data_IF_378375304895
#
_entry.id   IF_378375304895
#
_cell.length_a   1.000
_cell.length_b   1.000
_cell.length_c   1.000
_cell.angle_alpha   90.00
_cell.angle_beta   90.00
_cell.angle_gamma   90.00
#
_symmetry.space_group_name_H-M   'P 1'
#
loop_
_entity.id
_entity.type
_entity.pdbx_description
1 polymer ?
#
# COMPACT_ATOMS: atom_id res chain seq x y z
N UNK A 1 -9.80 11.98 14.65
CA UNK A 1 -10.06 12.98 13.43
C UNK A 1 -10.37 11.54 12.02
N UNK A 2 -11.39 12.42 11.57
CA UNK A 2 -12.44 11.01 10.95
C UNK A 2 -11.89 10.77 9.53
N UNK A 3 -11.10 10.07 8.72
CA UNK A 3 -10.50 10.14 7.47
C UNK A 3 -11.61 9.52 6.52
N UNK A 4 -12.87 8.55 7.14
CA UNK A 4 -13.44 7.91 5.74
C UNK A 4 -14.31 7.07 6.54
N UNK A 5 -16.03 7.35 6.37
CA UNK A 5 -16.86 7.21 6.89
C UNK A 5 -17.77 6.58 5.90
N UNK A 6 -18.39 5.23 6.32
CA UNK A 6 -19.18 4.59 5.52
C UNK A 6 -20.63 4.32 6.32
N UNK A 7 -21.94 4.98 5.54
CA UNK A 7 -23.11 5.52 5.97
C UNK A 7 -23.88 4.13 4.77
N UNK A 8 -24.65 3.20 5.79
CA UNK A 8 -25.58 2.21 5.26
C UNK A 8 -25.26 1.66 3.93
N UNK A 9 -24.26 1.50 3.52
CA UNK A 9 -23.85 0.56 2.32
C UNK A 9 -24.71 -0.84 1.73
N UNK A 10 -24.61 -0.98 1.21
CA UNK A 10 -25.44 -2.45 0.62
C UNK A 10 -24.83 -2.90 -0.62
N UNK A 11 -24.58 -4.06 -0.99
CA UNK A 11 -24.18 -4.47 -2.03
C UNK A 11 -24.90 -5.88 -2.63
N UNK A 12 -25.59 -6.00 -3.56
CA UNK A 12 -25.72 -7.47 -4.08
C UNK A 12 -25.37 -8.23 -5.73
N UNK A 13 -24.86 -9.20 -5.88
CA UNK A 13 -24.35 -9.96 -7.41
C UNK A 13 -25.91 -10.32 -7.95
N UNK A 14 -26.38 -9.95 -8.43
CA UNK A 14 -27.80 -10.00 -9.43
C UNK A 14 -28.49 -10.81 -8.07
N UNK A 15 -29.50 -12.18 -7.52
CA UNK A 15 -29.84 -12.28 -6.38
C UNK A 15 -29.07 -12.58 -5.54
N UNK A 16 -28.12 -12.62 -5.78
CA UNK A 16 -26.93 -12.89 -4.02
C UNK A 16 -27.06 -11.45 -3.35
N UNK A 17 -27.33 -11.59 -2.12
CA UNK A 17 -27.17 -10.13 -1.39
C UNK A 17 -25.61 -10.83 -0.56
N UNK A 18 -24.76 -9.67 -0.76
CA UNK A 18 -23.35 -9.76 -0.26
C UNK A 18 -23.60 -9.32 1.32
N UNK A 19 -23.95 -8.32 1.48
CA UNK A 19 -24.17 -7.46 3.15
C UNK A 19 -25.04 -6.59 2.56
N UNK A 20 -25.53 -5.61 3.46
CA UNK A 20 -27.04 -5.02 4.06
C UNK A 20 -26.64 -3.84 5.26
N UNK A 21 -26.67 -2.06 4.58
CA UNK A 21 -26.62 -1.38 5.78
C UNK A 21 -25.48 -1.56 6.64
N UNK A 22 -24.56 -1.64 5.79
CA UNK A 22 -23.29 -1.62 7.06
C UNK A 22 -22.57 0.09 7.09
N UNK A 23 -22.54 0.44 8.07
CA UNK A 23 -21.87 1.82 8.37
C UNK A 23 -20.63 1.13 9.31
N UNK A 24 -19.62 1.92 9.37
CA UNK A 24 -18.46 2.47 10.21
C UNK A 24 -18.02 3.80 9.35
N UNK A 25 -16.53 4.01 10.68
CA UNK A 25 -16.27 5.34 10.39
C UNK A 25 -14.40 4.88 10.88
N UNK A 26 -13.31 5.22 9.50
CA UNK A 26 -12.20 5.02 10.09
C UNK A 26 -11.62 6.17 10.15
N UNK A 27 -10.80 6.16 11.20
CA UNK A 27 -10.41 7.71 12.04
C UNK A 27 -8.63 7.20 11.80
N UNK A 28 -7.96 8.44 11.83
CA UNK A 28 -6.47 8.65 11.93
C UNK A 28 -6.02 7.67 13.03
N UNK A 29 -4.70 6.99 12.80
CA UNK A 29 -4.34 6.33 13.79
C UNK A 29 -4.95 4.73 13.98
N UNK A 30 -6.01 4.71 13.80
CA UNK A 30 -6.69 3.39 14.17
C UNK A 30 -6.48 2.23 12.68
N UNK A 31 -6.10 0.95 12.94
CA UNK A 31 -5.79 -0.07 13.02
C UNK A 31 -7.08 -1.27 12.89
N UNK A 32 -7.74 -1.14 11.44
CA UNK A 32 -9.00 -2.25 11.43
C UNK A 32 -9.18 -3.23 10.93
N UNK A 33 -9.42 -4.30 11.81
CA UNK A 33 -9.38 -5.54 10.72
C UNK A 33 -11.35 -5.44 10.24
N UNK A 34 -11.47 -6.16 9.06
CA UNK A 34 -12.77 -6.40 8.85
C UNK A 34 -13.21 -8.24 8.67
N UNK A 35 -13.68 -8.19 9.74
CA UNK A 35 -13.60 -10.37 9.52
C UNK A 35 -15.01 -10.71 8.79
N UNK A 36 -14.94 -11.72 8.02
CA UNK A 36 -16.52 -12.31 8.00
C UNK A 36 -15.99 -13.37 7.39
N UNK A 37 -17.12 -14.24 6.82
CA UNK A 37 -16.85 -15.71 5.94
C UNK A 37 -16.48 -15.46 4.56
N UNK A 38 -15.81 -16.74 4.02
CA UNK A 38 -15.44 -16.49 2.43
C UNK A 38 -16.78 -16.09 1.63
N UNK A 39 -16.60 -15.50 0.78
CA UNK A 39 -17.44 -15.33 -0.04
C UNK A 39 -18.48 -14.29 0.02
N UNK A 40 -18.60 -13.58 1.38
CA UNK A 40 -19.69 -12.39 1.99
C UNK A 40 -19.46 -11.19 1.68
N UNK A 41 -18.67 -11.10 0.58
CA UNK A 41 -18.13 -9.57 0.02
C UNK A 41 -16.81 -8.98 0.54
N UNK A 42 -16.31 -9.18 1.27
CA UNK A 42 -14.47 -8.87 1.83
C UNK A 42 -14.24 -7.77 0.89
N UNK A 43 -13.54 -8.49 0.00
CA UNK A 43 -13.32 -7.34 -1.24
C UNK A 43 -14.01 -6.80 -1.49
N UNK A 44 -15.34 -6.65 -2.16
CA UNK A 44 -16.18 -5.76 -2.62
C UNK A 44 -16.47 -4.53 -1.47
N UNK A 45 -16.23 -4.81 -0.22
CA UNK A 45 -16.19 -3.52 0.48
C UNK A 45 -15.34 -2.96 0.46
N UNK A 46 -13.82 -4.02 0.43
CA UNK A 46 -12.48 -3.03 0.44
C UNK A 46 -12.50 -1.81 -1.09
N UNK A 47 -13.23 -2.84 -1.80
CA UNK A 47 -13.23 -2.30 -3.17
C UNK A 47 -14.01 -0.65 -3.00
N UNK A 48 -15.28 -1.00 -2.53
CA UNK A 48 -16.48 0.17 -2.33
C UNK A 48 -15.83 1.36 -1.72
N UNK A 49 -14.61 1.16 -0.58
CA UNK A 49 -13.89 2.25 0.22
C UNK A 49 -12.78 2.58 -0.58
N UNK A 50 -12.50 1.97 -1.17
CA UNK A 50 -11.55 2.38 -2.68
C UNK A 50 -11.50 2.99 -3.60
N UNK A 51 -13.08 3.23 -3.46
CA UNK A 51 -13.66 4.13 -5.14
C UNK A 51 -13.41 2.89 -6.07
N UNK A 52 -13.44 1.99 -5.74
CA UNK A 52 -13.01 1.33 -7.32
C UNK A 52 -14.29 0.57 -7.63
N UNK A 53 -14.89 0.39 -6.75
CA UNK A 53 -17.08 0.19 -6.61
C UNK A 53 -17.89 0.68 -6.29
N UNK A 54 -18.84 0.45 -7.00
CA UNK A 54 -20.30 1.33 -6.06
C UNK A 54 -20.85 0.18 -5.47
N UNK A 55 -21.73 1.15 -3.99
CA UNK A 55 -22.63 0.31 -3.46
C UNK A 55 -23.96 0.60 -4.11
N UNK A 56 -24.91 -0.60 -4.40
CA UNK A 56 -26.14 -0.41 -4.74
C UNK A 56 -27.28 0.56 -3.43
N UNK A 57 -26.99 0.78 -2.24
CA UNK A 57 -27.40 2.12 -1.63
C UNK A 57 -26.22 2.50 -1.05
N UNK A 58 -26.48 4.05 -0.03
CA UNK A 58 -25.55 4.25 1.09
C UNK A 58 -24.39 5.26 0.43
N UNK A 59 -23.29 5.99 1.14
CA UNK A 59 -22.16 6.43 0.65
C UNK A 59 -21.20 6.44 1.46
N UNK A 60 -20.66 6.31 1.15
CA UNK A 60 -18.81 6.83 1.39
C UNK A 60 -18.31 8.00 1.24
N UNK A 61 -17.97 8.76 2.53
CA UNK A 61 -17.17 9.96 2.06
C UNK A 61 -16.20 9.72 2.53
N UNK A 62 -14.62 10.51 2.24
CA UNK A 62 -13.58 10.65 2.46
C UNK A 62 -13.07 12.21 2.72
N UNK A 63 -12.40 12.23 3.79
CA UNK A 63 -11.46 13.55 4.20
C UNK A 63 -11.06 13.66 2.33
N UNK A 64 -11.24 15.56 1.97
CA UNK A 64 -10.84 16.23 1.48
C UNK A 64 -9.27 15.60 1.04
N UNK A 65 -8.85 15.31 0.31
CA UNK A 65 -6.81 15.34 -0.18
C UNK A 65 -6.07 13.86 1.00
N UNK A 66 -7.41 13.38 1.09
CA UNK A 66 -6.26 11.81 1.63
C UNK A 66 -5.95 10.71 0.86
N UNK A 67 -4.59 10.73 1.25
CA UNK A 67 -3.65 10.06 0.55
C UNK A 67 -4.34 8.26 0.44
N UNK A 68 -4.84 7.38 -0.07
CA UNK A 68 -5.53 6.58 -0.11
C UNK A 68 -4.62 5.47 -0.97
N UNK A 69 -4.07 4.32 -0.66
CA UNK A 69 -3.48 3.11 -1.38
C UNK A 69 -4.39 1.82 -0.59
N UNK A 70 -4.09 1.38 -1.82
CA UNK A 70 -4.88 -0.32 -1.74
C UNK A 70 -4.14 -1.32 -2.40
N UNK A 71 -3.83 -2.22 -1.49
CA UNK A 71 -3.13 -3.43 -2.04
C UNK A 71 -4.57 -4.56 -2.25
N UNK A 72 -4.85 -4.68 -3.82
CA UNK A 72 -5.38 -5.54 -3.98
C UNK A 72 -5.21 -7.00 -4.36
N UNK A 73 -5.91 -7.74 -4.57
CA UNK A 73 -5.70 -9.27 -5.13
C UNK A 73 -5.10 -9.13 -6.06
N UNK A 74 -5.10 -8.83 -6.78
CA UNK A 74 -4.88 -8.22 -8.58
C UNK A 74 -4.01 -7.50 -8.29
N UNK A 75 -2.75 -7.66 -9.40
CA UNK A 75 -1.54 -7.23 -9.13
C UNK A 75 -1.73 -6.18 -10.51
N UNK A 76 -1.13 -5.18 -10.40
CA UNK A 76 -1.25 -3.74 -11.62
C UNK A 76 0.33 -3.43 -11.91
N UNK A 77 0.60 -4.12 -11.56
CA UNK A 77 2.41 -4.15 -11.92
C UNK A 77 2.55 -4.46 -13.53
N UNK A 78 3.69 -3.19 -14.23
CA UNK A 78 3.94 -3.08 -15.21
C UNK A 78 4.99 -3.93 -15.58
N UNK A 79 4.52 -5.31 -16.41
CA UNK A 79 5.76 -6.22 -16.74
C UNK A 79 6.76 -5.73 -18.05
N UNK A 80 7.00 -4.35 -18.67
CA UNK A 80 7.86 -4.35 -18.76
C UNK A 80 9.18 -3.27 -17.83
N UNK A 81 8.56 -2.47 -17.21
CA UNK A 81 9.44 -1.99 -15.64
C UNK A 81 10.46 -2.77 -15.21
N UNK A 82 11.57 -2.21 -14.55
CA UNK A 82 11.88 -2.93 -13.43
C UNK A 82 11.73 -2.73 -12.50
N UNK A 83 12.01 -3.50 -11.30
CA UNK A 83 11.68 -3.41 -10.07
C UNK A 83 11.79 -1.86 -9.36
N UNK A 84 12.80 -1.17 -9.88
CA UNK A 84 12.97 0.00 -9.74
C UNK A 84 12.16 1.05 -10.27
N UNK A 85 12.33 1.17 -11.30
CA UNK A 85 11.16 1.83 -11.92
C UNK A 85 9.70 1.62 -11.70
N UNK A 86 9.06 0.24 -11.59
CA UNK A 86 7.70 -0.08 -10.55
C UNK A 86 7.51 1.01 -9.29
N UNK A 87 8.68 1.18 -8.50
CA UNK A 87 8.56 1.74 -7.24
C UNK A 87 8.66 3.34 -7.74
N UNK A 88 9.52 3.77 -8.65
CA UNK A 88 9.61 5.35 -9.01
C UNK A 88 8.42 5.58 -10.12
N UNK A 89 7.73 4.83 -10.18
CA UNK A 89 6.69 5.42 -11.58
C UNK A 89 4.68 5.86 -10.21
N UNK A 90 5.16 5.68 -9.09
CA UNK A 90 4.14 6.19 -8.31
C UNK A 90 4.53 7.75 -8.27
N UNK A 91 3.16 8.27 -7.97
CA UNK A 91 3.39 9.65 -8.13
C UNK A 91 3.91 10.23 -6.46
N UNK A 92 4.63 9.38 -5.89
CA UNK A 92 5.32 10.10 -4.47
C UNK A 92 6.15 11.19 -4.96
N UNK A 93 6.42 12.39 -4.21
CA UNK A 93 7.42 13.50 -4.97
C UNK A 93 8.54 13.09 -4.32
N UNK A 94 8.94 12.48 -3.37
CA UNK A 94 10.02 12.47 -2.53
C UNK A 94 10.73 11.09 -3.89
N UNK A 95 10.19 10.20 -4.38
CA UNK A 95 10.76 9.12 -4.70
C UNK A 95 11.17 9.71 -6.56
N UNK A 96 10.04 10.60 -6.56
CA UNK A 96 11.11 11.60 -8.24
C UNK A 96 11.99 12.28 -8.08
N UNK A 97 12.46 13.21 -6.34
CA UNK A 97 13.79 13.45 -5.91
C UNK A 97 14.82 12.54 -6.26
N UNK A 98 14.51 11.65 -5.65
CA UNK A 98 15.52 10.31 -5.34
C UNK A 98 16.05 9.44 -6.74
N UNK A 99 14.84 9.34 -7.65
CA UNK A 99 14.79 9.24 -9.58
C UNK A 99 15.74 10.26 -9.98
N UNK A 100 15.58 11.49 -9.74
CA UNK A 100 16.58 12.28 -10.50
C UNK A 100 17.63 12.36 -9.75
N UNK A 101 17.99 12.16 -8.62
CA UNK A 101 19.30 11.86 -8.07
C UNK A 101 20.12 9.81 -8.61
N UNK A 102 19.90 9.31 -8.31
CA UNK A 102 19.81 7.91 -9.14
C UNK A 102 20.37 8.16 -10.57
N UNK A 103 20.02 8.87 -11.62
CA UNK A 103 20.36 9.02 -12.66
C UNK A 103 21.15 9.84 -12.89
N UNK A 104 21.65 11.15 -12.11
CA UNK A 104 22.41 12.14 -12.19
C UNK A 104 23.93 11.54 -11.88
N UNK A 105 23.55 10.13 -11.13
CA UNK A 105 24.74 9.36 -10.70
C UNK A 105 25.11 8.53 -11.83
N UNK A 106 24.26 7.84 -12.88
CA UNK A 106 24.79 7.82 -14.21
C UNK A 106 25.49 8.49 -15.10
N UNK A 107 25.46 9.32 -14.67
CA UNK A 107 26.19 10.21 -16.19
C UNK A 107 26.79 11.12 -14.88
N UNK A 108 28.39 10.62 -14.84
CA UNK A 108 29.46 11.74 -13.61
C UNK A 108 30.13 13.05 -14.58
N UNK A 109 29.59 12.87 -15.57
CA UNK A 109 29.92 14.28 -16.87
C UNK A 109 29.38 15.43 -16.69
N UNK A 110 28.21 15.12 -16.07
CA UNK A 110 27.49 16.66 -15.73
C UNK A 110 27.34 16.66 -14.67
N UNK A 111 28.46 17.54 -13.84
CA UNK A 111 28.55 17.69 -12.88
C UNK A 111 26.84 18.86 -12.91
N UNK A 112 26.36 19.36 -13.26
CA UNK A 112 25.54 21.05 -12.76
C UNK A 112 24.40 20.28 -12.74
N UNK A 113 23.88 18.79 -13.05
CA UNK A 113 22.65 17.85 -13.13
C UNK A 113 22.63 17.39 -11.71
N UNK A 114 24.10 16.96 -11.69
CA UNK A 114 24.53 15.68 -10.22
C UNK A 114 24.03 17.00 -8.72
N UNK A 115 24.87 18.38 -9.39
CA UNK A 115 24.58 19.29 -7.97
C UNK A 115 23.18 19.78 -8.08
N UNK A 116 21.95 20.03 -8.81
CA UNK A 116 20.85 20.00 -8.85
C UNK A 116 20.20 19.08 -8.10
N UNK A 117 20.52 17.95 -8.71
CA UNK A 117 20.28 16.75 -7.93
C UNK A 117 19.98 16.35 -6.22
N UNK A 118 21.83 16.70 -6.39
CA UNK A 118 21.83 16.51 -4.46
C UNK A 118 21.29 17.66 -3.84
N UNK A 119 21.02 19.20 -4.21
CA UNK A 119 20.74 19.71 -3.94
C UNK A 119 19.12 19.49 -3.32
N UNK A 120 18.09 18.89 -4.05
CA UNK A 120 17.05 18.42 -4.03
C UNK A 120 16.53 17.76 -3.24
N UNK A 121 17.31 16.50 -3.27
CA UNK A 121 17.56 15.52 -2.13
C UNK A 121 18.12 16.22 -0.48
N UNK A 122 18.69 17.02 -0.44
CA UNK A 122 18.71 18.04 0.81
C UNK A 122 18.09 18.34 1.11
N UNK A 123 16.85 19.41 -0.12
CA UNK A 123 15.75 20.63 0.74
C UNK A 123 14.73 19.24 0.52
N UNK A 124 14.61 18.41 0.04
CA UNK A 124 13.22 17.27 0.78
C UNK A 124 13.90 16.51 1.65
N UNK A 125 15.20 16.23 1.99
CA UNK A 125 15.04 15.71 3.45
C UNK A 125 15.27 14.03 2.91
N UNK A 126 15.38 13.94 1.90
CA UNK A 126 14.87 12.25 0.98
C UNK A 126 15.79 11.49 1.55
N UNK A 127 17.46 11.99 1.71
CA UNK A 127 18.42 10.62 2.09
C UNK A 127 17.76 9.70 3.23
N UNK A 128 17.36 9.69 4.10
CA UNK A 128 16.41 9.09 5.12
C UNK A 128 15.24 8.61 4.09
N UNK A 129 14.37 8.64 3.67
CA UNK A 129 13.42 8.34 2.80
C UNK A 129 13.61 7.03 2.06
N UNK A 130 15.28 7.19 1.10
CA UNK A 130 16.03 6.40 0.24
C UNK A 130 16.39 5.38 1.22
N UNK A 131 16.96 5.25 2.73
CA UNK A 131 16.90 4.44 2.84
C UNK A 131 15.82 3.72 3.86
N UNK A 132 14.89 4.21 4.13
CA UNK A 132 13.43 3.17 3.97
C UNK A 132 13.16 2.61 3.33
N UNK A 133 13.01 2.81 1.69
CA UNK A 133 13.10 2.26 1.20
C UNK A 133 13.53 0.96 0.08
N UNK A 134 14.76 1.63 0.38
CA UNK A 134 15.58 0.45 0.60
C UNK A 134 15.75 -0.96 1.52
N UNK A 135 15.26 -0.37 2.82
CA UNK A 135 15.28 -1.35 3.78
C UNK A 135 13.86 -2.18 3.93
N UNK A 136 12.37 -1.22 3.05
CA UNK A 136 11.12 -2.56 3.20
C UNK A 136 11.50 -3.04 2.28
N UNK A 137 12.43 -2.81 0.86
CA UNK A 137 13.11 -3.64 -0.23
C UNK A 137 13.23 -4.84 -0.12
N UNK A 138 14.82 -4.49 0.78
CA UNK A 138 15.41 -5.61 1.48
C UNK A 138 14.61 -6.71 2.26
N UNK A 139 13.68 -6.47 3.16
CA UNK A 139 12.80 -7.22 4.07
C UNK A 139 12.09 -8.09 3.06
N UNK A 140 11.47 -7.31 2.43
CA UNK A 140 10.48 -8.28 1.14
C UNK A 140 11.24 -9.06 0.36
N UNK A 141 12.65 -9.28 0.23
CA UNK A 141 13.75 -9.97 -0.46
C UNK A 141 14.13 -9.64 -2.22
N UNK A 142 13.76 -7.93 -2.32
CA UNK A 142 14.45 -7.75 -3.82
C UNK A 142 16.06 -7.58 -3.40
N UNK A 143 16.55 -8.24 -3.46
CA UNK A 143 18.18 -7.86 -3.43
C UNK A 143 18.82 -7.03 -4.63
N UNK A 144 17.90 -7.50 -5.64
CA UNK A 144 18.33 -6.47 -7.40
C UNK A 144 17.30 -5.62 -7.53
N UNK A 145 17.49 -4.52 -8.02
CA UNK A 145 16.26 -4.02 -8.44
C UNK A 145 16.17 -3.78 -9.90
N UNK A 146 16.97 -3.98 -10.55
CA UNK A 146 17.56 -4.06 -12.25
C UNK A 146 16.56 -5.34 -12.81
N UNK A 147 16.08 -6.13 -12.10
CA UNK A 147 15.01 -7.27 -12.96
C UNK A 147 13.72 -6.81 -13.04
N UNK A 148 13.27 -7.10 -14.49
CA UNK A 148 12.09 -6.82 -14.71
C UNK A 148 10.96 -7.59 -13.91
N UNK A 149 10.36 -6.88 -13.62
CA UNK A 149 8.67 -7.46 -13.15
C UNK A 149 8.33 -8.64 -13.78
N UNK A 150 7.99 -8.63 -15.10
CA UNK A 150 8.02 -9.71 -16.28
C UNK A 150 8.72 -10.58 -15.80
N UNK A 151 9.85 -10.98 -14.99
CA UNK A 151 10.65 -12.10 -14.59
C UNK A 151 9.81 -12.77 -13.22
N UNK A 152 9.06 -11.73 -12.48
CA UNK A 152 8.70 -12.18 -11.01
C UNK A 152 7.98 -13.26 -11.14
N UNK A 153 7.72 -14.33 -10.05
CA UNK A 153 6.59 -14.99 -9.73
C UNK A 153 5.61 -13.97 -9.30
N UNK A 154 4.08 -14.37 -9.63
CA UNK A 154 3.02 -13.93 -8.84
C UNK A 154 2.97 -13.58 -7.00
N UNK A 155 3.93 -14.38 -6.65
CA UNK A 155 4.17 -14.14 -5.17
C UNK A 155 4.76 -13.08 -5.02
N UNK A 156 5.86 -13.05 -5.86
CA UNK A 156 7.27 -11.90 -6.15
C UNK A 156 6.51 -10.52 -6.24
N UNK A 157 5.65 -10.56 -7.33
CA UNK A 157 4.69 -9.46 -7.85
C UNK A 157 3.53 -8.38 -6.62
N UNK A 158 3.45 -9.91 -5.63
CA UNK A 158 2.46 -9.15 -4.43
C UNK A 158 3.37 -8.60 -3.86
N UNK A 159 4.52 -9.08 -3.45
CA UNK A 159 5.04 -8.30 -2.09
C UNK A 159 6.28 -7.17 -2.90
N UNK A 160 6.01 -6.92 -4.02
CA UNK A 160 6.51 -6.04 -4.82
C UNK A 160 5.74 -5.03 -4.33
N UNK A 161 3.80 -5.48 -5.25
CA UNK A 161 2.90 -4.28 -4.85
C UNK A 161 2.75 -3.75 -3.32
N UNK A 162 2.92 -5.25 -2.42
CA UNK A 162 2.88 -4.17 -1.18
C UNK A 162 4.36 -3.63 -0.36
N UNK A 163 5.21 -4.11 -1.17
CA UNK A 163 7.10 -2.43 -0.89
C UNK A 163 6.25 -1.45 -1.53
N UNK A 164 5.76 -1.20 -2.28
CA UNK A 164 5.53 0.10 -2.94
C UNK A 164 4.04 0.81 -2.37
N UNK A 165 3.59 -0.07 -1.72
CA UNK A 165 2.17 0.92 -1.09
C UNK A 165 2.91 1.03 0.32
N UNK A 166 3.44 1.00 0.64
CA UNK A 166 4.63 0.73 2.31
C UNK A 166 5.10 2.17 1.40
N UNK A 167 5.69 1.95 0.98
CA UNK A 167 7.01 3.46 0.79
C UNK A 167 5.95 4.25 0.34
N UNK A 168 5.14 4.41 -0.29
CA UNK A 168 4.36 5.70 -0.65
C UNK A 168 3.70 6.24 0.80
N UNK A 169 3.38 5.82 1.79
CA UNK A 169 3.21 5.70 2.78
C UNK A 169 1.83 6.90 3.38
N UNK A 170 0.96 5.93 2.29
CA UNK A 170 -0.50 6.93 2.78
C UNK A 170 -0.78 7.01 3.99
N UNK A 171 -2.09 8.27 3.90
CA UNK A 171 -2.84 8.38 5.19
C UNK A 171 -3.98 7.08 5.47
N UNK A 172 -4.29 6.19 4.47
CA UNK A 172 -4.92 5.08 4.74
C UNK A 172 -4.66 4.39 3.80
N UNK A 173 -4.04 3.14 4.42
CA UNK A 173 -3.92 1.81 3.48
C UNK A 173 -4.73 0.65 4.04
N UNK A 174 -5.40 0.33 2.69
CA UNK A 174 -6.11 -0.66 2.61
C UNK A 174 -5.42 -2.07 2.12
N UNK A 175 -5.77 -3.20 2.65
CA UNK A 175 -4.80 -4.42 2.82
C UNK A 175 -6.27 -5.42 2.06
N UNK A 176 -6.15 -6.25 1.57
CA UNK A 176 -6.66 -7.35 1.27
C UNK A 176 -5.77 -8.68 1.26
N UNK A 177 -5.97 -9.12 2.29
CA UNK A 177 -4.84 -10.95 2.58
C UNK A 177 -3.38 -10.22 3.00
N UNK A 178 -2.77 -9.44 3.23
CA UNK A 178 -1.08 -8.91 3.11
C UNK A 178 -0.43 -10.23 3.73
N UNK A 179 -1.31 -10.66 4.11
CA UNK A 179 0.16 -11.90 4.59
C UNK A 179 0.01 -12.89 3.72
N UNK A 180 -0.35 -12.80 2.40
CA UNK A 180 -0.38 -14.23 1.75
C UNK A 180 0.65 -14.04 0.69
N UNK A 181 1.58 -14.70 0.37
CA UNK A 181 2.75 -14.89 -0.24
C UNK A 181 4.18 -14.49 0.87
N UNK A 182 3.93 -13.83 1.99
CA UNK A 182 4.95 -13.69 3.29
C UNK A 182 5.35 -14.84 3.59
N UNK A 183 6.36 -15.17 3.87
CA UNK A 183 7.17 -15.86 4.80
C UNK A 183 7.11 -15.50 6.52
N UNK A 184 7.38 -16.63 7.63
CA UNK A 184 7.23 -16.16 9.20
C UNK A 184 8.33 -14.76 8.85
N UNK A 185 9.15 -14.93 8.59
CA UNK A 185 10.46 -13.70 8.62
C UNK A 185 9.73 -11.76 8.38
N UNK A 186 8.72 -12.14 7.52
CA UNK A 186 8.18 -10.96 6.02
C UNK A 186 7.03 -10.62 6.98
N UNK A 187 6.62 -11.44 7.90
CA UNK A 187 5.17 -11.51 8.50
C UNK A 187 5.53 -10.79 9.66
N UNK A 188 6.49 -10.92 10.68
CA UNK A 188 7.07 -10.81 12.03
C UNK A 188 7.94 -9.16 11.57
N UNK A 189 8.38 -8.96 10.54
CA UNK A 189 8.65 -8.09 9.99
C UNK A 189 7.66 -7.04 9.72
N UNK A 190 6.26 -7.31 9.10
CA UNK A 190 5.69 -6.31 8.80
C UNK A 190 4.78 -5.87 10.16
N UNK A 191 4.31 -7.21 10.84
CA UNK A 191 3.66 -6.65 12.09
C UNK A 191 4.47 -5.35 13.08
N UNK A 192 5.83 -5.62 13.27
CA UNK A 192 6.46 -5.05 13.76
C UNK A 192 6.76 -3.42 13.34
N UNK A 193 6.50 -3.64 11.71
CA UNK A 193 6.64 -2.15 10.78
C UNK A 193 5.24 -1.45 11.30
N UNK A 194 3.85 -2.31 11.07
CA UNK A 194 2.66 -1.53 11.74
C UNK A 194 2.48 -1.67 12.87
N UNK A 195 3.36 -1.80 14.01
CA UNK A 195 3.56 -1.55 15.55
C UNK A 195 4.22 -0.03 15.46
N UNK A 196 4.92 0.13 14.77
CA UNK A 196 6.20 1.39 14.84
C UNK A 196 5.55 2.53 13.87
N UNK A 197 4.99 2.18 12.86
CA UNK A 197 4.68 3.32 12.02
C UNK A 197 2.85 3.83 12.45
N UNK A 198 3.13 5.16 12.34
CA UNK A 198 1.72 6.09 12.78
C UNK A 198 0.71 5.72 11.50
N UNK A 199 0.31 4.75 10.99
CA UNK A 199 -0.74 4.94 9.94
C UNK A 199 -1.76 4.13 10.01
N UNK A 200 -2.60 4.88 9.60
CA UNK A 200 -4.36 4.02 9.06
C UNK A 200 -4.68 2.82 8.49
N UNK A 201 -4.89 1.61 8.66
CA UNK A 201 -5.01 0.51 8.54
C UNK A 201 -6.78 0.13 8.40
N UNK A 202 -6.96 -0.11 7.10
CA UNK A 202 -7.82 -1.49 7.14
C UNK A 202 -7.82 -2.10 6.39
N UNK A 203 -7.92 -3.53 7.11
CA UNK A 203 -7.32 -4.88 6.21
C UNK A 203 -8.62 -6.14 6.56
N UNK A 204 -8.87 -6.83 5.22
CA UNK A 204 -9.27 -8.21 5.50
C UNK A 204 -8.02 -8.96 5.81
N UNK A 205 -7.89 -9.75 6.28
CA UNK A 205 -6.92 -11.02 6.35
C UNK A 205 -7.77 -12.41 7.05
N UNK A 206 -7.57 -13.78 6.92
CA UNK A 206 -7.42 -15.12 7.65
C UNK A 206 -6.58 -15.22 8.90
N UNK A 207 -5.33 -14.30 8.88
CA UNK A 207 -4.83 -14.74 9.81
C UNK A 207 -4.87 -14.04 11.21
N UNK A 208 -4.96 -14.62 12.12
CA UNK A 208 -5.67 -14.44 13.54
C UNK A 208 -4.66 -13.67 13.91
N UNK A 209 -3.32 -14.18 14.08
CA UNK A 209 -2.49 -13.23 15.13
C UNK A 209 -1.91 -12.77 14.85
N UNK A 210 -1.68 -12.73 13.18
CA UNK A 210 -1.40 -11.05 12.58
C UNK A 210 -2.13 -10.04 12.89
N UNK A 211 -4.02 -10.39 12.86
CA UNK A 211 -4.66 -9.42 13.55
C UNK A 211 -4.65 -8.74 15.00
N UNK A 212 -4.19 -9.61 15.71
CA UNK A 212 -4.63 -9.81 17.44
C UNK A 212 -3.12 -8.86 17.61
N UNK A 213 -2.28 -8.90 16.46
CA UNK A 213 -0.90 -8.40 17.08
C UNK A 213 -0.78 -6.85 16.46
N UNK A 214 -1.40 -6.40 15.31
CA UNK A 214 -1.79 -5.13 14.42
C UNK A 214 -2.74 -4.69 14.74
N UNK A 215 -3.98 -5.14 14.73
CA UNK A 215 -4.96 -4.03 14.71
C UNK A 215 -5.72 -3.94 16.31
N UNK A 216 -5.94 -2.33 16.50
CA UNK A 216 -6.42 -2.32 17.47
C UNK A 216 -8.21 -2.21 17.76
N UNK A 217 -9.10 -2.53 16.46
CA UNK A 217 -10.53 -2.59 16.68
C UNK A 217 -10.57 -4.10 15.26
N UNK A 218 -11.39 -4.73 15.72
CA UNK A 218 -11.96 -5.92 14.89
C UNK A 218 -13.71 -5.60 14.77
#
# INVERSE_FOLDING_TARGET
MNYLTVENISKSYGERVLFQDISFGINKDQKIAFVAKNGTGKTSILNIVAGLDTSDSGQVSSRKGLQLAYLSQEDKLEDNLTIEEAVFSSDNPILKVIEKYEHALEDPENADAYQEAFELMESHSAWDFETQYKQILSKLKFPDLTKKVSSLSGGQKKRLSLAIVLINKPDLLILDEPTNHLDLEMIEWLEDYFKKEKITLFMVTHDRYFLERVCNEI
#
